data_IF_945204408301
#
_entry.id   IF_945204408301
#
_cell.length_a   1.000
_cell.length_b   1.000
_cell.length_c   1.000
_cell.angle_alpha   90.00
_cell.angle_beta   90.00
_cell.angle_gamma   90.00
#
_symmetry.space_group_name_H-M   'P 1'
#
loop_
_entity.id
_entity.type
_entity.pdbx_description
1 polymer ?
#
# COMPACT_ATOMS: atom_id res chain seq x y z
N UNK A 1 -16.80 25.24 -10.72
CA UNK A 1 -15.95 24.09 -10.80
C UNK A 1 -14.79 24.07 -9.76
N UNK A 2 -14.55 23.49 -8.77
CA UNK A 2 -13.76 23.38 -7.57
C UNK A 2 -12.35 22.96 -8.33
N UNK A 3 -11.04 23.47 -8.99
CA UNK A 3 -9.87 23.14 -9.39
C UNK A 3 -9.23 22.15 -8.75
N UNK A 4 -9.15 20.79 -9.08
CA UNK A 4 -9.20 19.63 -8.40
C UNK A 4 -7.33 19.08 -8.21
N UNK A 5 -6.93 19.84 -7.62
CA UNK A 5 -5.12 19.94 -7.74
C UNK A 5 -4.59 20.35 -9.25
N UNK A 6 -3.42 19.95 -8.88
CA UNK A 6 -2.28 20.42 -10.23
C UNK A 6 -2.57 19.77 -10.92
N UNK A 7 -2.44 20.50 -12.59
CA UNK A 7 -3.34 20.46 -13.87
C UNK A 7 -2.71 18.70 -14.49
N UNK A 8 -1.06 18.25 -14.23
CA UNK A 8 -0.35 17.51 -14.44
C UNK A 8 -1.53 16.23 -14.27
N UNK A 9 -2.10 15.91 -13.20
CA UNK A 9 -2.87 14.71 -12.91
C UNK A 9 -3.75 14.88 -13.93
N UNK A 10 -5.16 15.11 -14.46
CA UNK A 10 -5.63 15.42 -15.08
C UNK A 10 -4.88 15.13 -16.41
N UNK A 11 -4.01 15.61 -16.99
CA UNK A 11 -3.34 15.14 -18.30
C UNK A 11 -2.29 14.54 -18.64
N UNK A 12 -1.78 13.77 -17.19
CA UNK A 12 -1.41 11.99 -16.87
C UNK A 12 -2.48 11.49 -17.23
N UNK A 13 -3.43 11.37 -16.38
CA UNK A 13 -4.21 10.19 -16.58
C UNK A 13 -5.51 10.98 -15.94
N UNK A 14 -7.00 10.01 -16.58
CA UNK A 14 -8.05 10.41 -15.99
C UNK A 14 -8.37 9.69 -14.64
N UNK A 15 -9.04 10.60 -13.51
CA UNK A 15 -9.28 9.93 -12.51
C UNK A 15 -9.95 8.33 -12.19
N UNK A 16 -10.85 8.92 -13.32
CA UNK A 16 -11.60 6.96 -12.85
C UNK A 16 -10.89 5.63 -13.93
N UNK A 17 -9.72 6.41 -14.65
CA UNK A 17 -8.64 4.85 -14.93
C UNK A 17 -7.64 4.73 -14.00
N UNK A 18 -7.41 6.11 -13.49
CA UNK A 18 -6.17 6.21 -12.26
C UNK A 18 -6.56 4.85 -10.94
N UNK A 19 -7.90 5.13 -10.36
CA UNK A 19 -8.93 4.73 -9.32
C UNK A 19 -8.57 3.27 -9.78
N UNK A 20 -9.16 2.63 -11.02
CA UNK A 20 -9.62 1.61 -11.87
C UNK A 20 -8.03 0.62 -11.59
N UNK A 21 -6.62 1.17 -11.98
CA UNK A 21 -5.67 0.68 -11.82
C UNK A 21 -4.75 0.22 -10.46
N UNK A 22 -4.97 1.39 -9.63
CA UNK A 22 -4.78 1.45 -8.29
C UNK A 22 -5.94 0.12 -7.53
N UNK A 23 -7.14 0.04 -7.81
CA UNK A 23 -7.85 -0.89 -7.02
C UNK A 23 -8.15 -2.23 -7.29
N UNK A 24 -7.79 -2.10 -8.85
CA UNK A 24 -8.19 -3.46 -9.27
C UNK A 24 -7.03 -4.44 -10.27
N UNK A 25 -6.02 -3.30 -10.29
CA UNK A 25 -5.00 -3.89 -11.47
C UNK A 25 -3.19 -4.33 -10.28
N UNK A 26 -3.35 -3.29 -9.60
CA UNK A 26 -1.72 -3.49 -8.55
C UNK A 26 -1.99 -4.37 -7.75
N UNK A 27 -1.14 -5.36 -7.87
CA UNK A 27 -0.83 -6.63 -6.98
C UNK A 27 0.40 -6.68 -6.64
N UNK A 28 0.93 -7.04 -5.69
CA UNK A 28 2.64 -7.21 -5.06
C UNK A 28 2.51 -8.95 -5.43
N UNK A 29 1.78 -9.51 -5.67
CA UNK A 29 1.76 -11.03 -5.08
C UNK A 29 1.06 -11.95 -6.45
N UNK A 30 1.41 -13.11 -6.77
CA UNK A 30 0.56 -13.99 -7.30
C UNK A 30 -0.67 -14.28 -6.34
N UNK A 31 -2.19 -14.31 -7.19
CA UNK A 31 -3.24 -14.51 -6.80
C UNK A 31 -3.11 -16.25 -6.29
N UNK A 32 -2.72 -16.75 -7.16
CA UNK A 32 -2.94 -18.00 -7.33
C UNK A 32 -1.84 -18.87 -6.17
N UNK A 33 -0.89 -18.52 -5.43
CA UNK A 33 -0.54 -18.91 -5.09
C UNK A 33 -0.36 -18.20 -3.30
N UNK A 34 -1.28 -17.08 -3.45
CA UNK A 34 -1.56 -16.29 -2.20
C UNK A 34 -2.32 -16.75 -1.16
N UNK A 35 -2.88 -18.04 -1.22
CA UNK A 35 -3.81 -19.01 -0.14
C UNK A 35 -2.48 -19.41 0.56
N UNK A 36 -2.04 -20.39 0.11
CA UNK A 36 -0.67 -21.20 0.12
C UNK A 36 0.02 -20.13 1.36
N UNK A 37 0.45 -19.05 0.34
CA UNK A 37 1.85 -18.50 1.15
C UNK A 37 1.74 -17.64 2.55
N UNK A 38 -0.02 -17.31 2.48
CA UNK A 38 -0.45 -16.36 3.69
C UNK A 38 -0.22 -17.51 5.22
N UNK A 39 -0.23 -18.71 4.88
CA UNK A 39 -0.30 -19.80 5.84
C UNK A 39 1.35 -19.77 6.49
N UNK A 40 2.29 -19.71 5.83
CA UNK A 40 3.20 -19.61 6.16
C UNK A 40 3.84 -17.93 6.39
N UNK A 41 3.96 -16.63 5.51
CA UNK A 41 4.58 -15.87 5.68
C UNK A 41 3.15 -14.54 5.28
N UNK A 42 3.17 -13.87 6.68
CA UNK A 42 2.14 -13.09 7.32
C UNK A 42 2.11 -12.15 6.38
N UNK A 43 3.08 -11.72 5.67
CA UNK A 43 3.41 -10.28 5.02
C UNK A 43 3.83 -10.57 3.27
N UNK A 44 3.27 -12.04 2.88
CA UNK A 44 3.49 -12.51 1.43
C UNK A 44 3.02 -11.83 0.71
N UNK A 45 1.94 -10.83 1.07
CA UNK A 45 1.23 -9.91 0.03
C UNK A 45 2.37 -8.61 -0.96
N UNK A 46 3.76 -8.62 0.30
CA UNK A 46 4.26 -7.63 -0.11
C UNK A 46 5.98 -8.42 -0.09
N UNK A 47 6.14 -9.47 0.39
CA UNK A 47 7.49 -9.90 0.45
C UNK A 47 8.32 -10.02 -0.48
N UNK A 48 7.87 -9.97 -1.67
CA UNK A 48 8.89 -9.99 -3.01
C UNK A 48 9.44 -8.70 -2.92
N UNK A 49 8.80 -7.46 -2.50
CA UNK A 49 9.18 -6.63 -2.75
C UNK A 49 10.00 -5.93 -1.84
N UNK A 50 9.83 -6.56 -0.41
CA UNK A 50 10.50 -5.65 0.91
C UNK A 50 11.88 -6.38 0.66
N UNK A 51 12.72 -6.04 -0.15
CA UNK A 51 14.16 -6.14 -0.26
C UNK A 51 14.92 -4.95 0.99
N UNK A 52 15.43 -5.91 1.99
CA UNK A 52 15.67 -4.84 3.09
C UNK A 52 16.85 -3.97 2.84
N UNK A 53 16.60 -2.64 2.83
CA UNK A 53 18.09 -2.03 3.13
C UNK A 53 18.00 -1.73 5.32
N UNK A 54 18.78 -2.56 5.66
CA UNK A 54 19.07 -2.13 7.36
C UNK A 54 19.03 -0.68 7.66
N UNK A 55 17.92 0.06 7.50
CA UNK A 55 17.68 1.05 8.89
C UNK A 55 17.52 0.33 9.98
N UNK A 56 18.27 0.70 11.07
CA UNK A 56 18.48 0.52 12.74
C UNK A 56 17.57 1.39 13.14
N UNK A 57 16.07 1.84 12.66
CA UNK A 57 15.41 2.80 12.78
C UNK A 57 13.89 2.51 12.56
N UNK A 58 13.12 2.50 13.23
CA UNK A 58 11.33 2.25 13.19
C UNK A 58 10.48 3.20 12.77
N UNK A 59 10.04 3.15 11.46
CA UNK A 59 9.72 3.99 10.51
C UNK A 59 7.99 3.52 10.37
N UNK A 60 6.89 4.50 10.62
CA UNK A 60 5.53 3.86 10.98
C UNK A 60 4.81 3.90 9.55
N UNK A 61 4.44 3.52 8.86
CA UNK A 61 3.22 3.74 7.83
C UNK A 61 1.81 3.94 8.14
N UNK A 62 1.23 4.91 8.35
CA UNK A 62 0.28 5.18 9.20
C UNK A 62 -1.02 5.07 8.08
N UNK A 63 -1.38 3.77 9.13
CA UNK A 63 -3.09 3.39 7.96
C UNK A 63 -4.51 3.23 8.75
N UNK A 64 -5.81 3.53 7.92
CA UNK A 64 -6.61 3.70 9.15
C UNK A 64 -7.61 2.41 8.70
N UNK A 65 -7.35 1.48 7.78
CA UNK A 65 -7.34 0.70 7.24
C UNK A 65 -7.53 -1.16 7.85
N UNK A 66 -8.54 -1.28 7.32
CA UNK A 66 -8.94 -2.73 8.66
C UNK A 66 -7.22 -3.91 7.87
N UNK A 67 -6.21 -3.72 8.84
CA UNK A 67 -5.20 -4.87 8.73
C UNK A 67 -5.08 -5.13 9.84
N UNK A 68 -4.58 -6.37 10.15
CA UNK A 68 -4.17 -7.38 11.09
C UNK A 68 -3.39 -6.53 12.22
N UNK A 69 -2.07 -6.31 11.35
CA UNK A 69 -0.87 -5.73 11.95
C UNK A 69 -0.85 -3.76 12.35
N UNK A 70 -1.95 -3.63 12.18
CA UNK A 70 -2.17 -2.13 12.74
C UNK A 70 -2.01 -2.24 14.42
N UNK A 71 -1.45 -1.03 14.87
CA UNK A 71 -1.45 -1.01 16.48
C UNK A 71 -1.54 0.47 16.25
N UNK A 72 -2.06 0.65 17.64
CA UNK A 72 -2.47 1.87 18.20
C UNK A 72 -1.31 2.52 18.98
N UNK A 73 -0.34 3.76 18.36
CA UNK A 73 0.31 4.11 18.93
C UNK A 73 0.29 5.66 19.48
N UNK A 74 -0.01 5.68 20.69
CA UNK A 74 -0.16 7.44 21.12
C UNK A 74 0.80 8.22 21.50
N UNK A 75 1.81 7.99 21.34
CA UNK A 75 3.35 8.34 21.39
C UNK A 75 3.83 9.43 20.21
N UNK A 76 3.38 9.31 18.86
CA UNK A 76 4.18 10.11 18.18
C UNK A 76 3.69 11.25 18.30
N UNK A 77 4.55 12.36 17.65
CA UNK A 77 4.49 13.50 17.45
C UNK A 77 4.58 13.46 15.41
N UNK A 78 3.42 14.36 15.49
CA UNK A 78 2.59 14.61 13.76
C UNK A 78 3.77 15.80 13.52
#
# INVERSE_FOLDING_TARGET
HKKLGPKIFSETMNRNKFAEIILRIIYFDKKNERIQRLQTDKFALVSEISETTIIVDEQLFPTKAKCKYTQYITNQTS
#
